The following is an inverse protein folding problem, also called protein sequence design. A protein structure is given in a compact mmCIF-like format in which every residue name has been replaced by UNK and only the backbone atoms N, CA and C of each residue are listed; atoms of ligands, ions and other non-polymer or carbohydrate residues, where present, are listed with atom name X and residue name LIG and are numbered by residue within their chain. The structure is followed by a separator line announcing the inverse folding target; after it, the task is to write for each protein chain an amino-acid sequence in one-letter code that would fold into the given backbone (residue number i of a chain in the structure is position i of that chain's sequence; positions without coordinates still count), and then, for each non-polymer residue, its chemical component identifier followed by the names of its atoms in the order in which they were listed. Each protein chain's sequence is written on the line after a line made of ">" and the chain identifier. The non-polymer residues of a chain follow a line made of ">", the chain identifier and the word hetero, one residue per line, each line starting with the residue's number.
data_IF_387022483151
#
_entry.id   IF_387022483151
#
_cell.length_a   1.000
_cell.length_b   1.000
_cell.length_c   1.000
_cell.angle_alpha   90.00
_cell.angle_beta   90.00
_cell.angle_gamma   90.00
#
_symmetry.space_group_name_H-M   'P 1'
#
loop_
_entity.id
_entity.type
_entity.pdbx_description
1 polymer ?
#
# COMPACT_ATOMS: atom_id res chain seq x y z
N UNK A 1 15.97 -24.58 50.68
CA UNK A 1 15.20 -23.30 50.33
C UNK A 1 15.57 -23.31 48.96
N UNK A 2 14.68 -23.40 48.19
CA UNK A 2 14.36 -23.07 46.84
C UNK A 2 13.48 -22.05 46.41
N UNK A 3 14.61 -20.71 46.12
CA UNK A 3 14.55 -19.62 46.22
C UNK A 3 13.44 -19.45 44.54
N UNK A 4 11.70 -19.49 44.41
CA UNK A 4 11.26 -19.24 43.41
C UNK A 4 11.19 -17.62 42.79
N UNK A 5 11.62 -17.33 41.71
CA UNK A 5 12.14 -16.42 41.02
C UNK A 5 10.82 -15.55 40.76
N UNK A 6 10.40 -14.38 41.08
CA UNK A 6 9.32 -13.74 40.98
C UNK A 6 8.45 -13.62 39.56
N UNK A 7 7.50 -13.65 39.43
CA UNK A 7 6.08 -14.26 38.42
C UNK A 7 6.56 -12.55 37.31
N UNK A 8 6.43 -12.41 35.97
CA UNK A 8 6.75 -11.67 35.13
C UNK A 8 5.50 -10.78 35.33
N UNK A 9 5.79 -9.68 35.56
CA UNK A 9 4.42 -8.31 35.94
C UNK A 9 4.27 -8.63 34.66
N UNK A 10 2.85 -7.56 34.75
CA UNK A 10 2.10 -7.81 33.46
C UNK A 10 3.10 -6.70 32.09
N UNK A 11 3.19 -7.26 30.77
CA UNK A 11 3.40 -6.71 29.81
C UNK A 11 2.49 -5.13 29.94
N UNK A 12 3.57 -4.07 30.44
CA UNK A 12 2.99 -2.93 29.63
C UNK A 12 2.11 -2.94 28.48
N UNK A 13 1.36 -2.10 28.31
CA UNK A 13 -0.01 -2.21 27.23
C UNK A 13 1.68 -1.22 26.17
N UNK A 14 1.67 -1.94 25.12
CA UNK A 14 2.98 -0.96 24.14
C UNK A 14 2.42 0.36 24.21
N UNK A 15 3.23 1.24 24.51
CA UNK A 15 3.25 2.97 24.88
C UNK A 15 3.08 3.31 23.11
N UNK A 16 1.71 4.48 23.11
CA UNK A 16 1.86 5.20 22.46
C UNK A 16 2.93 5.25 21.58
N UNK A 17 3.52 4.36 20.42
CA UNK A 17 4.59 4.92 19.25
C UNK A 17 4.03 5.61 18.69
N UNK A 18 4.82 7.41 18.31
CA UNK A 18 4.18 8.22 17.27
C UNK A 18 4.45 7.55 16.30
N UNK A 19 3.16 7.78 15.32
CA UNK A 19 3.91 6.85 13.70
C UNK A 19 5.09 7.40 13.16
N UNK A 20 5.76 8.21 13.82
CA UNK A 20 6.99 8.95 13.58
C UNK A 20 8.16 7.76 14.14
N UNK A 21 8.04 7.50 15.23
CA UNK A 21 8.87 6.26 15.88
C UNK A 21 8.78 5.41 15.43
N UNK A 22 7.97 4.62 14.42
CA UNK A 22 7.60 3.18 13.49
C UNK A 22 8.48 3.55 12.63
N UNK A 23 8.78 4.83 12.28
CA UNK A 23 9.82 5.13 10.82
C UNK A 23 11.04 5.64 10.79
N UNK A 24 11.72 4.87 11.86
CA UNK A 24 13.02 5.32 12.17
C UNK A 24 14.08 5.36 10.63
N UNK A 25 14.65 6.14 11.14
CA UNK A 25 15.80 6.39 9.91
C UNK A 25 16.55 5.35 9.11
N UNK A 26 16.79 4.36 9.99
CA UNK A 26 17.25 2.86 9.64
C UNK A 26 16.74 2.23 8.04
N UNK A 27 15.10 2.67 7.87
CA UNK A 27 14.81 2.61 6.37
C UNK A 27 15.06 3.57 5.31
N UNK A 28 15.97 4.19 5.49
CA UNK A 28 16.66 5.54 5.09
C UNK A 28 17.85 4.31 3.57
N UNK A 29 17.14 4.28 2.59
CA UNK A 29 17.65 3.73 1.43
C UNK A 29 17.10 2.35 0.95
N UNK A 30 15.71 1.85 1.72
CA UNK A 30 14.90 1.33 1.08
C UNK A 30 13.70 1.67 0.00
N UNK A 31 13.48 1.16 -1.18
CA UNK A 31 12.72 2.06 -1.74
C UNK A 31 11.23 1.67 -1.45
N UNK A 32 10.28 2.05 -2.46
CA UNK A 32 8.43 1.73 -1.57
C UNK A 32 8.24 0.68 -1.72
N UNK A 33 8.92 0.15 -2.49
CA UNK A 33 7.90 -1.36 -2.25
C UNK A 33 8.65 -2.14 -0.61
N UNK A 34 9.44 -2.08 -0.54
CA UNK A 34 10.61 -2.47 0.86
C UNK A 34 9.73 -2.35 1.63
N UNK A 35 9.57 -0.64 2.03
CA UNK A 35 9.19 0.11 2.77
C UNK A 35 7.35 -0.34 3.38
N UNK A 36 6.71 -0.18 2.07
CA UNK A 36 5.84 -0.78 2.20
C UNK A 36 4.86 -1.82 3.02
N UNK A 37 5.76 -3.31 2.19
CA UNK A 37 5.91 -4.66 2.59
C UNK A 37 6.29 -4.75 4.03
N UNK A 38 7.21 -4.11 4.30
CA UNK A 38 7.89 -4.52 5.80
C UNK A 38 6.82 -4.00 6.97
N UNK A 39 6.71 -2.41 6.70
CA UNK A 39 5.49 -1.66 7.16
C UNK A 39 3.96 -2.79 7.31
N UNK A 40 3.19 -3.43 6.25
CA UNK A 40 2.14 -4.05 6.40
C UNK A 40 2.32 -5.58 6.86
N UNK A 41 3.44 -6.15 7.02
CA UNK A 41 3.64 -7.37 7.39
C UNK A 41 4.27 -7.00 9.19
N UNK A 42 4.78 -6.12 9.45
CA UNK A 42 5.00 -5.78 10.84
C UNK A 42 3.73 -5.38 11.74
N UNK A 43 2.80 -4.87 10.93
CA UNK A 43 1.68 -4.12 11.57
C UNK A 43 0.44 -5.83 11.22
N UNK A 44 0.65 -6.62 10.07
CA UNK A 44 -0.03 -7.70 9.67
C UNK A 44 0.08 -8.79 10.93
N UNK A 45 1.18 -8.77 11.26
CA UNK A 45 1.87 -9.76 12.47
C UNK A 45 0.68 -9.73 13.89
N UNK A 46 0.11 -8.65 13.80
CA UNK A 46 -0.49 -8.51 14.74
C UNK A 46 -2.12 -7.96 14.45
N UNK A 47 -2.70 -8.21 13.90
CA UNK A 47 -3.72 -8.04 13.45
C UNK A 47 -4.61 -9.03 12.82
N UNK A 48 -5.85 -9.65 13.34
CA UNK A 48 -6.81 -10.75 13.16
C UNK A 48 -7.47 -10.59 11.59
N UNK A 49 -7.96 -8.98 11.25
CA UNK A 49 -8.41 -8.78 10.06
C UNK A 49 -7.81 -8.04 9.22
N UNK A 50 -7.39 -8.69 8.29
CA UNK A 50 -6.44 -7.80 7.55
C UNK A 50 -7.21 -7.12 6.15
N UNK A 51 -7.52 -6.51 5.09
CA UNK A 51 -8.56 -6.23 4.08
C UNK A 51 -7.22 -5.34 3.43
N UNK A 52 -6.77 -5.54 2.05
CA UNK A 52 -6.58 -6.03 0.97
C UNK A 52 -7.36 -4.58 -0.15
N UNK A 53 -7.06 -3.26 0.03
CA UNK A 53 -7.99 -2.37 -1.16
C UNK A 53 -7.74 -2.21 -2.55
N UNK A 54 -8.54 -3.47 -3.11
CA UNK A 54 -8.46 -3.09 -4.77
C UNK A 54 -7.30 -3.97 -4.65
N UNK A 55 -7.53 -5.09 -4.26
CA UNK A 55 -6.48 -6.50 -4.35
C UNK A 55 -6.24 -6.71 -6.04
N UNK A 56 -7.00 -6.07 -6.70
CA UNK A 56 -6.89 -6.90 -7.94
C UNK A 56 -7.16 -8.42 -8.27
N UNK A 57 -6.25 -9.31 -9.20
CA UNK A 57 -5.79 -10.83 -9.49
C UNK A 57 -4.73 -11.36 -9.01
N UNK A 58 -3.91 -10.06 -8.18
CA UNK A 58 -1.99 -10.33 -7.57
C UNK A 58 -1.42 -11.11 -8.51
N UNK A 59 -1.57 -10.71 -9.67
CA UNK A 59 -0.20 -10.41 -10.93
C UNK A 59 0.77 -10.31 -10.92
N UNK A 60 0.77 -8.96 -9.66
CA UNK A 60 2.20 -9.28 -9.30
C UNK A 60 2.80 -10.11 -7.72
N UNK A 61 2.22 -10.81 -7.41
CA UNK A 61 2.36 -11.83 -7.13
C UNK A 61 3.06 -13.28 -7.62
N UNK A 62 4.43 -12.86 -7.89
CA UNK A 62 5.08 -14.19 -8.36
C UNK A 62 6.11 -14.84 -7.30
N UNK A 63 4.58 -16.16 -7.40
CA UNK A 63 4.89 -16.89 -5.89
C UNK A 63 6.43 -17.87 -6.60
N UNK A 64 6.54 -17.89 -7.34
CA UNK A 64 8.09 -18.60 -8.03
C UNK A 64 9.05 -17.99 -7.40
N UNK A 65 9.62 -16.40 -7.55
CA UNK A 65 10.36 -15.54 -7.34
C UNK A 65 10.58 -15.37 -6.18
N UNK A 66 11.49 -15.34 -5.65
CA UNK A 66 12.27 -14.90 -4.23
C UNK A 66 12.05 -13.30 -4.04
N UNK A 67 10.59 -13.30 -3.18
CA UNK A 67 10.33 -12.17 -3.02
C UNK A 67 8.26 -11.99 -3.22
N UNK A 68 7.79 -12.69 -3.61
CA UNK A 68 6.74 -13.41 -4.49
C UNK A 68 6.37 -13.53 -2.93
N UNK A 69 6.39 -14.24 -2.04
CA UNK A 69 5.92 -14.47 -0.60
C UNK A 69 5.72 -13.39 0.31
N UNK A 70 6.52 -12.06 -0.37
CA UNK A 70 6.42 -10.58 0.72
C UNK A 70 5.04 -10.12 0.59
N UNK A 71 4.42 -10.08 -0.42
CA UNK A 71 3.36 -9.98 -0.86
C UNK A 71 2.08 -10.20 -0.34
N UNK A 72 2.44 -11.79 -0.04
CA UNK A 72 1.68 -12.66 1.01
C UNK A 72 1.76 -12.18 2.36
N UNK A 73 0.13 -11.60 3.13
CA UNK A 73 -0.32 -11.21 4.25
C UNK A 73 -1.02 -12.21 5.26
N UNK A 74 -1.28 -13.23 4.57
CA UNK A 74 -1.82 -13.98 5.43
C UNK A 74 -1.09 -14.82 6.72
N UNK A 75 -1.60 -15.80 7.39
CA UNK A 75 -0.65 -16.13 8.48
C UNK A 75 -1.39 -16.49 9.50
N UNK A 76 -1.34 -17.57 10.31
CA UNK A 76 -1.92 -17.92 12.05
C UNK A 76 -2.75 -16.93 12.60
N UNK A 77 -4.26 -17.65 12.65
CA UNK A 77 -4.83 -16.69 13.33
C UNK A 77 -5.74 -15.35 12.54
N UNK A 78 -5.29 -14.94 11.36
CA UNK A 78 -5.62 -14.07 10.71
C UNK A 78 -6.32 -14.40 9.84
N UNK A 79 -7.07 -13.32 8.85
CA UNK A 79 -7.78 -13.45 7.71
C UNK A 79 -7.72 -11.89 7.00
N UNK A 80 -7.38 -12.73 5.80
CA UNK A 80 -7.14 -11.43 4.27
C UNK A 80 -8.05 -11.47 3.94
N UNK A 81 -9.26 -10.03 4.11
CA UNK A 81 -10.10 -9.72 2.74
C UNK A 81 -9.73 -8.79 1.82
N UNK A 82 -9.73 -9.55 0.80
CA UNK A 82 -9.45 -8.94 -0.68
C UNK A 82 -10.77 -8.07 -0.99
N UNK A 83 -10.95 -6.82 -0.94
CA UNK A 83 -11.78 -6.09 -2.01
C UNK A 83 -12.03 -4.95 -3.16
N UNK A 84 -12.02 -5.35 -4.19
CA UNK A 84 -11.91 -4.52 -4.95
C UNK A 84 -13.41 -4.29 -6.32
N UNK A 85 -13.64 -3.69 -7.09
CA UNK A 85 -14.14 -2.98 -8.04
C UNK A 85 -14.66 -3.75 -8.85
N UNK A 86 -13.96 -4.74 -9.27
CA UNK A 86 -13.75 -5.57 -10.60
C UNK A 86 -13.05 -7.64 -9.64
N UNK A 87 -14.27 -8.21 -10.54
CA UNK A 87 -14.42 -9.59 -9.67
C UNK A 87 -13.19 -10.18 -10.22
N UNK A 88 -12.41 -10.23 -10.91
CA UNK A 88 -11.28 -10.49 -11.11
C UNK A 88 -10.74 -11.07 -9.62
N UNK A 89 -10.41 -9.53 -8.91
CA UNK A 89 -10.27 -9.93 -7.52
C UNK A 89 -10.23 -11.73 -6.41
N UNK A 90 -11.40 -12.59 -7.27
CA UNK A 90 -11.70 -13.33 -6.91
C UNK A 90 -10.48 -14.29 -7.42
N UNK A 91 -9.86 -14.35 -8.37
CA UNK A 91 -8.59 -15.08 -8.69
C UNK A 91 -7.16 -14.74 -7.50
N UNK A 92 -7.12 -13.91 -7.00
CA UNK A 92 -5.82 -13.34 -6.18
C UNK A 92 -5.70 -15.06 -5.13
N UNK A 93 -4.17 -15.33 -5.38
CA UNK A 93 -3.99 -16.34 -4.94
C UNK A 93 -3.45 -15.85 -3.23
N UNK A 94 -3.50 -15.07 -3.21
CA UNK A 94 -2.78 -14.61 -1.24
C UNK A 94 -3.75 -13.81 -0.32
N UNK A 95 -4.88 -13.66 -0.76
CA UNK A 95 -6.42 -13.50 -0.07
C UNK A 95 -6.83 -15.09 0.32
N UNK A 96 -7.59 -14.73 1.65
CA UNK A 96 -8.06 -15.83 2.42
C UNK A 96 -9.72 -15.82 1.81
N UNK A 97 -10.46 -14.84 1.45
CA UNK A 97 -11.67 -14.12 1.08
C UNK A 97 -11.81 -13.09 0.23
N UNK A 98 -12.72 -13.13 -1.12
CA UNK A 98 -12.59 -12.07 -1.63
C UNK A 98 -14.37 -11.25 -1.96
N UNK A 99 -13.85 -10.18 -2.02
CA UNK A 99 -15.62 -9.23 -1.69
C UNK A 99 -15.27 -8.15 -2.86
N UNK A 100 -16.61 -8.42 -3.55
CA UNK A 100 -16.85 -7.29 -4.52
C UNK A 100 -17.40 -6.13 -4.29
N UNK A 101 -16.68 -4.83 -4.54
CA UNK A 101 -17.38 -3.42 -3.65
C UNK A 101 -18.66 -3.39 -4.99
N UNK A 102 -19.83 -2.64 -4.57
CA UNK A 102 -20.72 -2.67 -5.15
C UNK A 102 -20.93 -1.63 -6.14
N UNK A 103 -21.40 -0.89 -6.88
CA UNK A 103 -21.28 0.56 -7.60
C UNK A 103 -21.52 1.59 -6.47
N UNK A 104 -22.43 1.19 -5.76
CA UNK A 104 -22.54 2.45 -5.28
C UNK A 104 -21.13 2.84 -3.66
N UNK A 105 -20.32 2.05 -4.04
CA UNK A 105 -18.95 2.39 -3.59
C UNK A 105 -19.10 1.86 -1.76
N UNK A 106 -19.94 1.43 -1.33
CA UNK A 106 -19.63 0.89 0.42
C UNK A 106 -18.58 -0.33 0.19
N UNK A 107 -18.01 -0.68 0.82
CA UNK A 107 -17.13 -1.39 0.88
C UNK A 107 -18.08 -2.77 2.12
N UNK A 108 -17.89 -3.59 1.65
CA UNK A 108 -18.31 -4.84 1.95
C UNK A 108 -17.70 -5.41 2.99
N UNK A 109 -17.20 -4.59 4.14
CA UNK A 109 -16.91 -4.98 5.84
C UNK A 109 -17.48 -4.10 6.20
N UNK A 110 -17.84 -4.70 7.51
CA UNK A 110 -18.66 -4.33 8.80
C UNK A 110 -17.79 -3.01 9.23
N UNK A 111 -18.48 -1.81 10.48
CA UNK A 111 -18.26 -1.10 10.98
C UNK A 111 -16.92 -1.65 12.11
N UNK A 112 -16.25 -0.85 11.66
CA UNK A 112 -14.51 -0.92 12.94
C UNK A 112 -14.55 -2.54 13.06
N UNK A 113 -14.53 -3.49 12.08
CA UNK A 113 -14.20 -5.00 11.77
C UNK A 113 -12.72 -5.05 11.67
N UNK A 114 -12.13 -4.12 10.95
CA UNK A 114 -10.75 -4.52 10.08
C UNK A 114 -9.33 -3.95 10.94
N UNK A 115 -9.00 -4.73 11.48
CA UNK A 115 -7.20 -4.44 12.53
C UNK A 115 -6.49 -3.35 11.19
N UNK A 116 -6.02 -3.94 10.14
CA UNK A 116 -5.38 -3.00 8.98
C UNK A 116 -6.01 -3.57 7.77
N UNK A 117 -6.23 -2.28 7.03
CA UNK A 117 -5.52 -1.90 5.53
C UNK A 117 -4.87 -2.06 4.76
N UNK A 118 -4.23 -2.54 3.63
CA UNK A 118 -3.62 -2.41 2.87
C UNK A 118 -3.77 -1.72 1.46
N UNK A 119 -3.14 -1.09 0.80
CA UNK A 119 -3.51 -0.40 -0.62
C UNK A 119 -2.40 -0.48 -1.45
N UNK A 120 -2.54 -1.20 -2.49
CA UNK A 120 -1.21 -0.68 -3.13
C UNK A 120 -1.45 -0.36 -4.66
N UNK A 121 -0.86 1.17 -5.46
CA UNK A 121 -1.09 1.45 -6.50
C UNK A 121 -2.81 1.43 -6.79
N UNK A 122 -3.44 1.72 -5.56
CA UNK A 122 -5.14 1.92 -5.76
C UNK A 122 -5.13 3.47 -5.79
N UNK A 123 -4.63 4.64 -4.93
CA UNK A 123 -4.77 5.55 -4.55
C UNK A 123 -5.04 6.53 -6.04
N UNK A 124 -4.32 6.47 -6.99
CA UNK A 124 -3.72 7.30 -8.10
C UNK A 124 -5.01 7.43 -8.97
N UNK A 125 -6.26 5.84 -8.98
CA UNK A 125 -7.35 5.75 -9.69
C UNK A 125 -8.48 6.22 -8.80
N UNK A 126 -8.29 6.36 -7.82
CA UNK A 126 -9.72 6.60 -6.63
C UNK A 126 -10.10 8.16 -7.28
N UNK A 127 -11.54 8.10 -7.68
CA UNK A 127 -11.95 9.13 -8.16
C UNK A 127 -12.89 10.12 -7.05
N UNK A 128 -13.38 9.59 -6.33
CA UNK A 128 -13.98 10.59 -4.63
C UNK A 128 -13.45 9.79 -4.11
N UNK A 129 -12.48 10.41 -3.50
CA UNK A 129 -11.50 10.54 -2.51
C UNK A 129 -12.30 10.61 -0.93
N UNK A 130 -12.72 11.37 -0.93
CA UNK A 130 -14.23 11.89 -0.15
C UNK A 130 -14.67 10.40 0.76
N UNK A 131 -15.75 9.79 -0.06
CA UNK A 131 -15.61 8.37 -0.02
C UNK A 131 -14.77 7.42 0.05
N UNK A 132 -13.42 7.18 -0.47
CA UNK A 132 -12.96 6.31 0.32
C UNK A 132 -12.37 6.50 1.30
N UNK A 133 -12.21 7.73 1.74
CA UNK A 133 -11.68 7.96 3.48
C UNK A 133 -12.84 7.69 4.64
N UNK A 134 -14.18 8.20 4.07
CA UNK A 134 -14.97 7.69 4.76
C UNK A 134 -15.24 6.43 4.76
N UNK A 135 -15.34 5.25 4.20
CA UNK A 135 -15.51 3.81 4.11
C UNK A 135 -14.44 3.21 4.78
N UNK A 136 -12.73 3.70 4.31
CA UNK A 136 -11.88 3.59 5.12
C UNK A 136 -12.32 3.94 7.09
N UNK A 137 -11.83 5.07 7.36
CA UNK A 137 -13.03 5.50 8.50
C UNK A 137 -13.61 4.46 8.91
N UNK A 138 -15.08 4.38 8.41
CA UNK A 138 -16.08 3.09 8.93
C UNK A 138 -15.25 2.00 8.99
N UNK A 139 -14.64 0.87 8.47
CA UNK A 139 -14.08 0.23 8.63
C UNK A 139 -13.08 -0.30 9.29
N UNK A 140 -12.56 0.66 9.40
CA UNK A 140 -11.01 0.46 10.51
C UNK A 140 -11.37 0.39 11.87
N UNK A 141 -11.44 -0.28 12.61
CA UNK A 141 -11.30 -0.10 14.23
C UNK A 141 -10.74 1.08 14.87
N UNK A 142 -11.13 1.78 15.81
CA UNK A 142 -10.73 2.95 16.43
C UNK A 142 -8.82 2.43 17.00
N UNK A 143 -8.04 2.62 16.82
CA UNK A 143 -6.44 2.86 16.24
C UNK A 143 -5.86 1.68 15.36
N UNK A 144 -6.97 1.34 14.31
CA UNK A 144 -6.61 0.45 13.30
C UNK A 144 -6.01 1.23 11.96
N UNK A 145 -5.43 0.12 11.27
CA UNK A 145 -4.15 1.04 10.60
C UNK A 145 -4.12 1.10 9.18
N UNK A 146 -3.61 2.15 8.26
CA UNK A 146 -4.11 1.87 6.88
C UNK A 146 -2.89 1.82 6.40
N UNK A 147 -1.74 1.30 5.46
CA UNK A 147 -0.82 1.73 4.62
C UNK A 147 -1.42 1.54 3.04
N UNK A 148 -0.32 2.44 2.70
CA UNK A 148 -0.90 2.66 1.03
C UNK A 148 0.06 2.80 0.73
N UNK A 149 0.41 2.77 0.08
CA UNK A 149 1.41 3.33 -1.95
C UNK A 149 1.02 3.41 -2.89
N UNK A 150 1.51 4.77 -3.41
CA UNK A 150 0.49 5.42 -4.21
C UNK A 150 1.79 6.24 -5.53
N UNK A 151 1.86 6.32 -6.64
CA UNK A 151 2.13 7.24 -7.44
C UNK A 151 2.27 8.52 -7.02
N UNK A 152 3.51 9.50 -6.74
CA UNK A 152 3.33 10.54 -6.47
C UNK A 152 3.11 11.37 -8.04
N UNK A 153 2.13 12.86 -7.62
CA UNK A 153 1.69 13.27 -8.73
C UNK A 153 3.19 14.03 -9.54
N UNK A 154 4.02 13.69 -8.95
CA UNK A 154 5.04 15.27 -9.15
C UNK A 154 6.45 14.45 -9.67
N UNK A 155 5.87 12.83 -9.59
CA UNK A 155 6.98 11.90 -9.95
C UNK A 155 7.48 12.13 -11.48
N UNK A 156 8.62 11.41 -12.04
CA UNK A 156 8.94 11.40 -13.26
C UNK A 156 7.77 10.60 -14.23
N UNK A 157 7.71 9.32 -13.51
CA UNK A 157 6.92 8.52 -14.04
C UNK A 157 5.27 9.41 -14.73
N UNK A 158 4.93 10.23 -13.48
CA UNK A 158 3.32 10.93 -13.42
C UNK A 158 3.67 12.18 -14.86
N UNK A 159 5.00 12.55 -14.75
CA UNK A 159 4.64 13.81 -15.50
C UNK A 159 5.10 13.07 -17.10
N UNK A 160 6.56 12.37 -16.92
CA UNK A 160 5.73 11.26 -18.60
C UNK A 160 4.90 10.50 -19.13
N UNK A 161 3.89 10.36 -18.15
CA UNK A 161 2.60 9.99 -18.25
C UNK A 161 1.56 10.75 -19.16
N UNK A 162 1.85 11.75 -18.78
CA UNK A 162 1.18 12.97 -18.90
C UNK A 162 1.66 13.30 -20.52
N UNK A 163 2.51 13.26 -20.98
CA UNK A 163 3.55 13.98 -22.05
C UNK A 163 3.28 12.90 -23.04
N UNK A 164 3.12 11.39 -22.99
CA UNK A 164 3.02 10.23 -23.82
C UNK A 164 1.59 10.15 -24.50
N UNK A 165 1.11 10.10 -25.45
CA UNK A 165 -0.18 9.67 -25.73
C UNK A 165 -0.50 8.09 -25.43
N UNK A 166 -1.56 7.76 -24.84
CA UNK A 166 -2.55 7.19 -24.10
C UNK A 166 -2.30 5.95 -24.93
N UNK A 167 -2.34 5.63 -26.48
CA UNK A 167 -1.87 4.51 -27.44
C UNK A 167 -1.04 4.09 -27.54
N UNK A 168 0.41 4.88 -26.51
CA UNK A 168 1.49 4.26 -26.42
C UNK A 168 1.66 3.95 -25.55
N UNK A 169 0.90 4.14 -24.01
CA UNK A 169 1.20 3.78 -22.57
C UNK A 169 0.99 2.60 -22.37
N UNK A 170 -0.33 1.57 -23.73
CA UNK A 170 -0.64 0.36 -23.52
C UNK A 170 0.39 -0.93 -23.69
N UNK A 171 1.07 -0.28 -25.06
CA UNK A 171 2.55 -1.00 -25.37
C UNK A 171 3.60 -0.90 -24.92
N UNK A 172 3.53 0.30 -24.47
CA UNK A 172 5.24 0.78 -23.47
C UNK A 172 4.80 -0.21 -22.04
N UNK A 173 3.98 -0.40 -21.01
CA UNK A 173 3.68 -1.21 -20.23
C UNK A 173 3.36 -2.48 -20.28
N UNK A 174 2.89 -2.85 -21.58
CA UNK A 174 2.95 -4.60 -22.19
C UNK A 174 4.84 -4.95 -21.91
N UNK A 175 5.68 -3.96 -22.57
CA UNK A 175 7.12 -4.42 -22.52
C UNK A 175 7.59 -4.09 -20.92
N UNK A 176 7.05 -3.44 -20.02
CA UNK A 176 7.42 -2.63 -18.90
C UNK A 176 7.24 -4.05 -17.74
N UNK A 177 6.02 -4.40 -17.78
CA UNK A 177 5.34 -5.02 -17.39
C UNK A 177 4.57 -6.41 -17.55
N UNK A 178 5.41 -7.55 -18.22
CA UNK A 178 4.55 -8.53 -18.79
C UNK A 178 4.00 -9.49 -17.69
N UNK A 179 2.76 -9.66 -18.23
CA UNK A 179 1.62 -10.40 -17.68
C UNK A 179 0.62 -9.70 -16.97
N UNK A 180 1.04 -8.53 -17.20
CA UNK A 180 -0.36 -7.08 -17.14
C UNK A 180 -1.29 -7.36 -18.34
N UNK A 181 -2.41 -7.32 -17.98
CA UNK A 181 -3.83 -7.29 -19.31
C UNK A 181 -3.99 -5.77 -19.48
N UNK A 182 -4.70 -5.71 -20.55
CA UNK A 182 -5.32 -4.08 -21.02
C UNK A 182 -6.63 -3.92 -20.00
N UNK A 183 -7.34 -5.11 -19.21
CA UNK A 183 -8.16 -4.55 -17.88
C UNK A 183 -7.82 -4.44 -16.90
N UNK A 184 -6.24 -4.50 -16.75
CA UNK A 184 -5.55 -4.24 -15.34
C UNK A 184 -5.12 -2.78 -15.44
N UNK A 185 -5.85 -1.76 -16.42
CA UNK A 185 -5.27 -0.47 -16.56
C UNK A 185 -6.58 0.17 -16.58
N UNK A 186 -6.39 1.33 -15.52
CA UNK A 186 -7.45 1.77 -14.67
C UNK A 186 -6.79 3.42 -15.45
N UNK A 187 -8.34 4.04 -15.37
CA UNK A 187 -7.81 5.31 -15.92
C UNK A 187 -7.34 5.99 -14.42
N UNK A 188 -6.10 7.04 -14.62
CA UNK A 188 -5.80 7.72 -13.24
C UNK A 188 -6.56 8.95 -13.41
N UNK A 189 -7.02 9.37 -11.72
CA UNK A 189 -7.41 10.12 -11.45
C UNK A 189 -6.46 11.54 -10.70
N UNK A 190 -5.77 10.69 -10.17
CA UNK A 190 -4.56 11.72 -9.12
C UNK A 190 -5.30 12.52 -8.19
N UNK A 191 -6.14 12.45 -7.53
CA UNK A 191 -6.75 13.27 -6.39
C UNK A 191 -5.82 12.69 -4.90
N UNK A 192 -5.56 12.05 -5.03
CA UNK A 192 -4.86 11.84 -3.51
C UNK A 192 -3.01 11.08 -3.24
N UNK A 193 -2.88 11.82 -4.71
CA UNK A 193 -1.20 11.55 -4.98
C UNK A 193 -0.50 12.74 -4.81
N UNK A 194 -0.72 13.39 -3.57
CA UNK A 194 -0.08 14.65 -3.11
C UNK A 194 0.25 14.83 -2.00
N UNK A 195 1.24 15.10 -1.05
CA UNK A 195 1.24 15.22 0.50
C UNK A 195 -0.19 16.37 0.71
N UNK A 196 -0.10 17.51 0.40
CA UNK A 196 -0.83 18.17 0.59
C UNK A 196 -2.56 17.55 0.37
N UNK A 197 -2.87 16.42 -0.46
CA UNK A 197 -4.47 16.25 -0.81
C UNK A 197 -4.70 15.13 0.57
N UNK A 198 -3.50 14.18 0.47
CA UNK A 198 -3.67 12.98 1.52
C UNK A 198 -4.16 13.72 3.01
N UNK A 199 -2.77 14.91 3.41
CA UNK A 199 -3.16 15.74 4.81
C UNK A 199 -4.69 16.33 4.44
N UNK A 200 -4.85 17.14 3.74
CA UNK A 200 -6.07 17.56 4.10
C UNK A 200 -7.40 15.99 4.27
N UNK A 201 -6.86 15.19 3.43
CA UNK A 201 -8.25 14.16 3.44
C UNK A 201 -8.32 13.12 5.05
N UNK A 202 -7.39 13.16 5.03
CA UNK A 202 -7.20 12.12 6.31
C UNK A 202 -7.23 13.43 7.22
N UNK A 203 -7.10 14.27 8.05
CA UNK A 203 -6.77 15.14 8.77
C UNK A 203 -7.69 15.12 9.86
N UNK A 204 -9.07 14.98 9.31
CA UNK A 204 -10.44 14.59 10.24
C UNK A 204 -10.17 13.53 11.48
N UNK A 205 -9.74 12.30 11.13
CA UNK A 205 -10.14 10.77 11.64
C UNK A 205 -8.92 10.52 11.65
N UNK A 206 -7.35 11.20 11.39
CA UNK A 206 -6.36 9.71 10.91
C UNK A 206 -5.25 10.64 11.61
N UNK A 207 -4.54 9.89 12.37
CA UNK A 207 -2.91 10.74 12.18
C UNK A 207 -1.89 10.08 11.25
N UNK A 208 -1.51 10.57 10.42
CA UNK A 208 -1.06 11.17 9.38
C UNK A 208 0.51 10.83 9.22
N UNK A 209 1.14 9.99 8.60
CA UNK A 209 2.91 10.17 8.60
C UNK A 209 2.96 9.88 7.18
N UNK A 210 3.65 10.30 6.49
CA UNK A 210 3.61 10.25 4.86
C UNK A 210 5.35 9.85 4.62
N UNK A 211 5.45 9.16 3.82
CA UNK A 211 7.16 9.09 3.47
C UNK A 211 7.06 8.93 1.80
N UNK A 212 7.89 9.73 1.34
CA UNK A 212 8.56 9.47 -0.25
C UNK A 212 9.27 8.57 -0.59
N UNK A 213 9.45 7.94 -1.62
CA UNK A 213 10.54 6.71 -1.43
C UNK A 213 10.31 6.42 -3.47
N UNK A 214 12.09 6.36 -3.48
CA UNK A 214 12.21 5.65 -4.71
C UNK A 214 11.61 4.83 -5.77
N UNK A 215 11.15 4.31 -6.54
CA UNK A 215 10.43 3.01 -7.01
C UNK A 215 10.82 2.99 -8.57
N UNK A 216 11.03 3.59 -8.81
CA UNK A 216 11.09 3.77 -10.99
C UNK A 216 11.98 2.56 -11.53
N UNK A 217 12.89 2.31 -10.70
CA UNK A 217 13.53 0.98 -10.93
C UNK A 217 12.98 -0.53 -11.16
N UNK A 218 11.95 -0.16 -10.78
CA UNK A 218 10.51 -1.30 -10.82
C UNK A 218 10.36 -1.83 -12.44
N UNK A 219 10.21 -0.39 -13.18
CA UNK A 219 9.74 -0.50 -14.19
C UNK A 219 11.12 -0.91 -15.01
N UNK A 220 12.65 -1.02 -14.92
CA UNK A 220 13.37 -1.80 -15.28
C UNK A 220 13.58 -3.19 -15.18
N UNK A 221 13.03 -3.82 -14.44
CA UNK A 221 13.19 -5.08 -13.55
C UNK A 221 13.86 -6.21 -14.86
N UNK A 222 13.41 -5.70 -16.20
CA UNK A 222 13.90 -7.07 -17.11
C UNK A 222 15.43 -6.77 -17.68
N UNK A 223 15.92 -5.39 -17.10
CA UNK A 223 17.27 -5.02 -17.35
C UNK A 223 18.01 -4.54 -16.53
N UNK A 224 18.92 -5.32 -15.74
CA UNK A 224 19.70 -5.49 -14.48
C UNK A 224 20.57 -4.13 -14.45
N UNK A 225 21.37 -3.59 -15.86
CA UNK A 225 22.14 -2.67 -15.67
C UNK A 225 21.42 -1.22 -16.22
N UNK A 226 20.05 -1.09 -16.33
CA UNK A 226 19.37 -0.03 -16.53
C UNK A 226 18.45 0.05 -15.41
N UNK A 227 18.08 -1.15 -14.58
CA UNK A 227 17.59 -0.79 -13.22
C UNK A 227 18.40 0.04 -12.47
N UNK A 228 19.87 -0.27 -12.25
CA UNK A 228 20.97 0.49 -11.85
C UNK A 228 21.02 1.97 -11.91
N UNK A 229 21.10 1.77 -13.09
CA UNK A 229 20.81 3.61 -13.78
C UNK A 229 19.99 4.62 -13.14
N UNK A 230 18.75 4.02 -13.30
CA UNK A 230 17.54 4.17 -12.95
C UNK A 230 16.94 4.85 -11.41
N UNK A 231 17.48 3.68 -10.91
CA UNK A 231 17.71 4.02 -8.98
C UNK A 231 18.72 5.00 -8.80
N UNK A 232 20.00 4.90 -9.38
CA UNK A 232 20.82 6.02 -9.09
C UNK A 232 20.26 7.37 -9.64
N UNK A 233 19.69 7.40 -10.55
CA UNK A 233 19.32 8.89 -11.30
C UNK A 233 17.81 9.27 -9.92
N UNK A 234 17.23 8.40 -10.06
CA UNK A 234 16.31 8.75 -9.41
C UNK A 234 16.86 9.45 -7.32
N UNK A 235 17.50 8.60 -6.77
CA UNK A 235 18.03 8.80 -5.74
C UNK A 235 19.05 10.33 -6.12
N UNK A 236 19.15 11.15 -7.15
CA UNK A 236 19.87 12.39 -7.02
C UNK A 236 18.79 13.36 -7.70
N UNK A 237 17.67 12.82 -7.72
CA UNK A 237 16.61 13.80 -7.91
C UNK A 237 15.91 14.70 -7.06
N UNK A 238 15.26 15.67 -6.88
CA UNK A 238 14.83 16.18 -5.52
C UNK A 238 13.57 15.26 -5.00
N UNK A 239 13.10 15.07 -3.97
CA UNK A 239 12.83 13.93 -3.25
C UNK A 239 11.45 14.24 -3.77
N UNK A 240 10.42 15.52 -4.12
CA UNK A 240 9.21 15.93 -4.64
C UNK A 240 8.91 14.91 -5.80
N UNK A 241 10.24 14.87 -6.02
CA UNK A 241 10.36 13.88 -8.04
C UNK A 241 10.48 12.48 -7.67
N UNK A 242 10.30 11.62 -6.35
CA UNK A 242 10.54 10.63 -6.68
C UNK A 242 8.96 9.95 -6.78
N UNK A 243 9.08 8.36 -7.31
CA UNK A 243 8.16 7.98 -7.69
C UNK A 243 6.87 7.69 -6.82
N UNK A 244 6.99 7.34 -5.26
CA UNK A 244 6.19 6.64 -4.37
C UNK A 244 5.74 8.01 -3.24
N UNK A 245 4.44 7.67 -2.88
CA UNK A 245 4.22 7.96 -1.59
C UNK A 245 4.10 6.80 -1.04
N UNK A 246 4.36 6.82 0.40
CA UNK A 246 3.76 5.89 1.04
C UNK A 246 3.22 6.29 2.34
N UNK A 247 1.90 6.10 2.60
CA UNK A 247 0.82 5.76 3.48
C UNK A 247 0.69 5.79 4.48
N UNK A 248 0.73 6.15 5.85
CA UNK A 248 0.90 5.53 7.37
C UNK A 248 -0.17 6.17 7.89
N UNK A 249 -1.14 5.71 8.02
CA UNK A 249 -2.97 6.35 8.55
C UNK A 249 -3.35 5.61 9.64
N UNK A 250 -3.41 6.10 11.07
CA UNK A 250 -3.88 4.84 12.19
C UNK A 250 -5.03 5.81 12.70
N UNK A 251 -6.41 5.53 12.60
CA UNK A 251 -7.35 6.08 12.95
C UNK A 251 -7.45 6.32 14.43
N UNK A 252 -8.13 7.28 14.60
CA UNK A 252 -8.00 7.97 15.81
C UNK A 252 -9.12 7.00 16.48
N UNK A 253 -9.29 7.13 18.17
CA UNK A 253 -10.66 6.89 18.91
C UNK A 253 -11.72 7.42 18.54
#
# INVERSE_FOLDING_TARGET
>A
MVTTAPAPGPASAPGNLGLGEMFDDRILGLDSAHVFMVSALAVAARSRVVAEVGCGRGVLVDTDQPGGAWQDLRGEGRTVIGIDIEATGEQNPVIDEFRLIAEHGRWPLDDASVDLAVSDFVLEHVSNPEAFVAELSRVLRPGGMFIARTVSRHSLLAIAARVVPNEHHAKALEHLQPGREEQDVFRTAYRMNTRKDLTCLFHSDFDLALARRTGLEQYAKPWPRLRRVVAEVERHLPTTMWMALVVFARRRP
#
